data_IF_465244479513
#
_entry.id   IF_465244479513
#
_cell.length_a   1.000
_cell.length_b   1.000
_cell.length_c   1.000
_cell.angle_alpha   90.00
_cell.angle_beta   90.00
_cell.angle_gamma   90.00
#
_symmetry.space_group_name_H-M   'P 1'
#
loop_
_entity.id
_entity.type
_entity.pdbx_description
1 polymer ?
#
# COMPACT_ATOMS: atom_id res chain seq x y z
N UNK A 1 -11.80 5.56 55.86
CA UNK A 1 -10.83 4.91 54.44
C UNK A 1 -11.64 4.09 53.73
N UNK A 2 -12.00 4.04 52.58
CA UNK A 2 -13.08 3.13 51.83
C UNK A 2 -12.65 2.86 50.88
N UNK A 3 -11.92 1.99 50.50
CA UNK A 3 -11.07 1.75 48.99
C UNK A 3 -12.56 0.69 47.64
N UNK A 4 -13.27 1.74 47.38
CA UNK A 4 -14.22 0.92 46.51
C UNK A 4 -13.55 0.24 45.42
N UNK A 5 -13.30 -0.81 45.34
CA UNK A 5 -12.55 -1.34 43.87
C UNK A 5 -13.79 -1.31 42.59
N UNK A 6 -13.51 -0.03 41.84
CA UNK A 6 -14.56 -0.50 40.48
C UNK A 6 -13.92 -1.43 39.73
N UNK A 7 -14.78 -2.76 39.45
CA UNK A 7 -14.66 -3.87 38.82
C UNK A 7 -15.12 -2.79 37.54
N UNK A 8 -14.45 -2.46 36.41
CA UNK A 8 -14.87 -2.43 35.19
C UNK A 8 -15.15 -3.55 35.10
N UNK A 9 -16.26 -4.25 34.82
CA UNK A 9 -16.56 -5.52 33.93
C UNK A 9 -15.78 -4.98 32.24
N UNK A 10 -15.02 -5.60 31.85
CA UNK A 10 -14.68 -5.35 30.64
C UNK A 10 -15.70 -6.58 29.84
N UNK A 11 -16.34 -5.98 29.14
CA UNK A 11 -17.32 -7.02 28.61
C UNK A 11 -16.66 -7.87 27.33
N UNK A 12 -15.98 -8.52 28.24
CA UNK A 12 -15.12 -9.35 27.30
C UNK A 12 -15.90 -10.94 26.78
N UNK A 13 -17.02 -10.58 26.17
CA UNK A 13 -17.80 -11.48 25.71
C UNK A 13 -17.89 -10.82 23.84
N UNK A 14 -17.47 -11.26 23.36
CA UNK A 14 -18.15 -11.21 21.69
C UNK A 14 -19.11 -12.30 21.99
N UNK A 15 -19.93 -11.34 22.20
CA UNK A 15 -21.56 -12.03 22.06
C UNK A 15 -21.98 -12.56 20.35
N UNK A 16 -21.23 -13.92 19.68
CA UNK A 16 -21.89 -14.28 18.92
C UNK A 16 -22.84 -14.95 19.03
N UNK A 17 -24.04 -13.61 18.80
CA UNK A 17 -25.59 -13.59 17.90
C UNK A 17 -25.12 -13.34 16.81
N UNK A 18 -25.64 -14.34 15.78
CA UNK A 18 -26.06 -14.04 14.31
C UNK A 18 -25.22 -14.97 13.60
N UNK A 19 -25.54 -16.31 12.90
CA UNK A 19 -25.10 -16.83 11.94
C UNK A 19 -24.49 -16.38 11.23
N UNK A 20 -23.49 -16.64 10.40
CA UNK A 20 -22.84 -16.15 9.47
C UNK A 20 -23.99 -17.20 8.48
N UNK A 21 -24.08 -16.24 7.35
CA UNK A 21 -25.72 -16.42 6.57
C UNK A 21 -24.92 -16.50 5.10
N UNK A 22 -23.94 -15.73 4.59
CA UNK A 22 -23.46 -15.76 3.61
C UNK A 22 -21.86 -15.66 3.56
N UNK A 23 -21.35 -16.03 2.38
CA UNK A 23 -19.80 -16.72 1.73
C UNK A 23 -19.75 -15.35 0.69
N UNK A 24 -18.10 -14.51 1.48
CA UNK A 24 -17.61 -13.28 0.57
C UNK A 24 -16.76 -14.55 -0.77
N UNK A 25 -17.23 -13.95 -2.10
CA UNK A 25 -17.00 -14.57 -2.93
C UNK A 25 -15.60 -13.38 -3.69
N UNK A 26 -14.27 -13.72 -3.87
CA UNK A 26 -13.28 -13.04 -4.57
C UNK A 26 -13.17 -13.82 -6.13
N UNK A 27 -12.98 -12.89 -7.21
CA UNK A 27 -12.78 -13.72 -8.69
C UNK A 27 -11.28 -14.16 -8.93
N UNK A 28 -11.52 -15.45 -9.72
CA UNK A 28 -9.79 -16.10 -9.64
C UNK A 28 -9.41 -14.57 -11.01
N UNK A 29 -8.05 -14.70 -11.13
CA UNK A 29 -7.45 -13.59 -11.96
C UNK A 29 -7.88 -14.49 -13.70
N UNK A 30 -7.93 -15.73 -13.57
CA UNK A 30 -8.28 -16.77 -14.72
C UNK A 30 -9.95 -15.82 -15.25
N UNK A 31 -10.81 -16.09 -14.56
CA UNK A 31 -12.14 -15.11 -14.86
C UNK A 31 -11.64 -13.66 -15.03
N UNK A 32 -11.14 -13.24 -14.38
CA UNK A 32 -10.92 -11.71 -14.68
C UNK A 32 -10.10 -11.19 -15.82
N UNK A 33 -8.92 -12.01 -16.70
CA UNK A 33 -8.80 -12.50 -17.84
C UNK A 33 -9.26 -12.58 -19.00
N UNK A 34 -10.25 -13.71 -18.54
CA UNK A 34 -11.46 -13.47 -19.72
C UNK A 34 -12.74 -12.48 -19.99
N UNK A 35 -13.09 -12.13 -18.52
CA UNK A 35 -13.68 -11.22 -19.12
C UNK A 35 -12.79 -9.58 -19.47
N UNK A 36 -12.05 -9.68 -19.44
CA UNK A 36 -10.90 -8.27 -19.73
C UNK A 36 -11.01 -8.48 -21.59
N UNK A 37 -11.07 -9.82 -21.78
CA UNK A 37 -11.17 -9.57 -23.18
C UNK A 37 -12.19 -9.39 -24.17
N UNK A 38 -13.29 -9.62 -23.38
CA UNK A 38 -14.57 -10.00 -23.45
C UNK A 38 -15.74 -8.47 -23.24
N UNK A 39 -15.09 -7.75 -22.43
CA UNK A 39 -15.99 -6.78 -21.91
C UNK A 39 -15.54 -5.35 -22.69
N UNK A 40 -14.01 -5.73 -22.89
CA UNK A 40 -13.55 -4.71 -24.46
C UNK A 40 -14.51 -4.35 -25.88
N UNK A 41 -14.41 -6.26 -25.88
CA UNK A 41 -15.63 -6.46 -27.26
C UNK A 41 -16.63 -5.54 -26.89
N UNK A 42 -17.79 -6.09 -26.02
CA UNK A 42 -18.68 -5.46 -26.00
C UNK A 42 -19.29 -4.32 -25.47
N UNK A 43 -17.82 -3.60 -25.23
CA UNK A 43 -18.06 -2.12 -25.28
C UNK A 43 -17.40 -1.10 -26.06
N UNK A 44 -17.15 -1.97 -27.46
CA UNK A 44 -16.34 -1.19 -28.35
C UNK A 44 -15.30 -0.53 -28.63
N UNK A 45 -14.40 -1.19 -27.06
CA UNK A 45 -13.36 -0.23 -26.89
C UNK A 45 -11.92 -1.04 -27.22
N UNK A 46 -11.01 -0.67 -27.83
CA UNK A 46 -9.62 -1.70 -28.41
C UNK A 46 -9.30 -2.11 -26.96
N UNK A 47 -8.99 -1.62 -25.76
CA UNK A 47 -8.64 -2.12 -24.62
C UNK A 47 -9.08 -1.54 -23.64
N UNK A 48 -9.34 -2.52 -22.19
CA UNK A 48 -9.97 -1.88 -20.84
C UNK A 48 -8.83 -1.39 -20.07
N UNK A 49 -8.80 -0.43 -19.31
CA UNK A 49 -8.15 -0.29 -18.14
C UNK A 49 -8.54 -1.00 -17.07
N UNK A 50 -7.49 -2.01 -16.54
CA UNK A 50 -7.62 -2.96 -15.23
C UNK A 50 -8.65 -2.34 -14.28
N UNK A 51 -8.46 -1.07 -14.02
CA UNK A 51 -9.59 -0.06 -13.04
C UNK A 51 -10.61 -0.26 -13.39
N UNK A 52 -11.26 -0.43 -14.72
CA UNK A 52 -12.66 -0.17 -15.44
C UNK A 52 -12.84 -1.74 -15.47
N UNK A 53 -11.79 -2.68 -15.27
CA UNK A 53 -12.73 -4.12 -15.28
C UNK A 53 -12.55 -4.47 -14.40
N UNK A 54 -12.01 -4.18 -13.10
CA UNK A 54 -12.66 -4.24 -11.75
C UNK A 54 -13.74 -4.44 -11.06
N UNK A 55 -14.29 -2.49 -11.64
CA UNK A 55 -15.39 -2.21 -11.40
C UNK A 55 -16.45 -2.88 -12.39
N UNK A 56 -16.73 -2.62 -13.71
CA UNK A 56 -17.31 -2.99 -14.89
C UNK A 56 -17.28 -4.82 -14.19
N UNK A 57 -16.48 -5.41 -13.96
CA UNK A 57 -16.81 -7.21 -13.19
C UNK A 57 -17.75 -6.45 -12.13
N UNK A 58 -17.63 -5.98 -11.07
CA UNK A 58 -18.00 -5.95 -9.89
C UNK A 58 -19.69 -5.42 -10.36
N UNK A 59 -20.00 -4.44 -11.31
CA UNK A 59 -21.16 -4.07 -11.10
C UNK A 59 -21.99 -5.62 -11.83
N UNK A 60 -21.33 -5.96 -13.03
CA UNK A 60 -22.45 -7.19 -13.54
C UNK A 60 -22.13 -8.65 -13.02
N UNK A 61 -21.04 -8.82 -12.09
CA UNK A 61 -21.13 -10.37 -11.24
C UNK A 61 -22.72 -10.32 -10.91
N UNK A 62 -22.87 -11.29 -11.00
CA UNK A 62 -24.21 -12.05 -10.20
C UNK A 62 -23.72 -13.06 -9.47
N UNK A 63 -24.07 -13.57 -8.45
CA UNK A 63 -23.81 -14.52 -7.28
C UNK A 63 -24.75 -15.28 -6.42
N UNK A 64 -24.71 -16.19 -6.10
CA UNK A 64 -26.16 -16.51 -5.49
C UNK A 64 -26.68 -16.27 -3.75
N UNK A 65 -27.90 -16.04 -3.84
CA UNK A 65 -28.19 -15.18 -2.75
C UNK A 65 -27.56 -15.41 -1.19
N UNK A 66 -26.51 -16.71 -1.28
CA UNK A 66 -25.89 -17.34 0.41
C UNK A 66 -24.18 -16.71 -0.27
N UNK A 67 -24.23 -15.56 -1.22
CA UNK A 67 -23.01 -15.27 -1.49
C UNK A 67 -22.74 -14.22 -1.63
N UNK A 68 -21.65 -13.02 -1.71
CA UNK A 68 -22.11 -11.84 -2.34
C UNK A 68 -20.29 -11.87 -2.97
N UNK A 69 -20.32 -10.50 -3.32
CA UNK A 69 -18.80 -10.15 -3.94
C UNK A 69 -18.36 -9.84 -2.61
N UNK A 70 -16.68 -9.49 -2.43
CA UNK A 70 -16.25 -9.06 -1.16
C UNK A 70 -15.78 -7.13 -1.80
N UNK A 71 -15.66 -6.44 -0.79
CA UNK A 71 -15.06 -5.00 -1.29
C UNK A 71 -13.59 -4.94 -1.97
N UNK A 72 -13.56 -6.12 -2.74
CA UNK A 72 -11.77 -6.18 -3.22
C UNK A 72 -12.15 -5.32 -4.93
N UNK A 73 -12.60 -5.09 -5.32
CA UNK A 73 -13.20 -4.24 -6.99
C UNK A 73 -12.51 -2.54 -6.55
N UNK A 74 -13.15 -1.89 -5.50
CA UNK A 74 -12.55 -0.62 -5.24
C UNK A 74 -10.89 -0.61 -4.97
N UNK A 75 -10.35 -1.72 -4.00
CA UNK A 75 -9.38 -1.54 -3.84
C UNK A 75 -8.04 -2.00 -4.87
N UNK A 76 -8.53 -2.93 -5.92
CA UNK A 76 -7.83 -3.30 -7.04
C UNK A 76 -8.16 -2.04 -7.99
N UNK A 77 -8.84 -1.44 -8.17
CA UNK A 77 -9.32 -0.41 -9.10
C UNK A 77 -8.07 0.64 -8.53
N UNK A 78 -8.27 0.45 -7.08
CA UNK A 78 -7.51 2.04 -7.31
C UNK A 78 -5.79 1.59 -6.99
N UNK A 79 -5.51 0.71 -6.81
CA UNK A 79 -4.21 0.07 -6.91
C UNK A 79 -3.53 0.41 -8.64
N UNK A 80 -4.72 -0.44 -9.09
CA UNK A 80 -4.77 -0.39 -10.81
C UNK A 80 -4.37 1.08 -11.42
N UNK A 81 -5.24 2.28 -10.62
CA UNK A 81 -5.20 3.60 -11.10
C UNK A 81 -3.65 4.40 -11.13
N UNK A 82 -3.27 3.68 -9.83
CA UNK A 82 -1.17 3.94 -9.70
C UNK A 82 -0.85 3.38 -10.41
N UNK A 83 -0.94 2.60 -11.58
CA UNK A 83 0.11 1.59 -12.25
C UNK A 83 -0.63 1.72 -13.80
N UNK A 84 -1.75 2.66 -14.04
CA UNK A 84 -2.30 2.90 -15.50
C UNK A 84 -1.16 3.47 -16.18
N UNK A 85 -0.24 4.51 -16.17
CA UNK A 85 0.68 4.86 -16.97
C UNK A 85 1.94 4.32 -17.60
N UNK A 86 1.92 2.91 -16.43
CA UNK A 86 2.71 2.11 -17.16
C UNK A 86 2.74 1.30 -18.11
N UNK A 87 2.67 1.39 -19.65
CA UNK A 87 1.81 0.92 -20.62
C UNK A 87 2.34 -0.40 -21.23
N UNK A 88 3.37 -1.17 -20.78
CA UNK A 88 3.87 -2.17 -21.05
C UNK A 88 3.54 -3.65 -20.27
N UNK A 89 2.75 -3.21 -18.97
CA UNK A 89 2.05 -3.87 -18.05
C UNK A 89 1.11 -5.08 -18.75
N UNK A 90 1.38 -6.11 -18.70
CA UNK A 90 -0.03 -6.87 -19.44
C UNK A 90 -0.80 -7.10 -17.99
N UNK A 91 -1.97 -7.38 -18.45
CA UNK A 91 -3.17 -7.36 -17.72
C UNK A 91 -3.15 -8.54 -16.23
N UNK A 92 -2.48 -9.45 -16.88
CA UNK A 92 -1.86 -10.52 -15.53
C UNK A 92 -0.82 -9.96 -14.84
N UNK A 93 -0.30 -9.70 -15.28
CA UNK A 93 1.01 -8.46 -14.15
C UNK A 93 0.42 -7.28 -13.71
N UNK A 94 -0.79 -6.58 -14.04
CA UNK A 94 -1.38 -5.71 -13.11
C UNK A 94 -2.51 -6.36 -12.30
N UNK A 95 -2.81 -7.41 -12.80
CA UNK A 95 -3.76 -7.98 -11.76
C UNK A 95 -2.80 -8.76 -9.98
N UNK A 96 -1.91 -9.29 -10.53
CA UNK A 96 -0.74 -9.42 -9.47
C UNK A 96 -0.10 -8.47 -8.88
N UNK A 97 0.25 -7.47 -9.32
CA UNK A 97 0.03 -6.02 -8.50
C UNK A 97 -0.49 -5.64 -7.32
N UNK A 98 -2.14 -5.62 -7.99
CA UNK A 98 -2.97 -5.02 -7.84
C UNK A 98 -3.64 -6.38 -6.27
N UNK A 99 -3.28 -7.24 -6.40
CA UNK A 99 -3.30 -8.54 -5.66
C UNK A 99 -2.61 -8.57 -4.04
N UNK A 100 -1.09 -7.69 -4.54
CA UNK A 100 -0.68 -7.63 -3.01
C UNK A 100 -1.07 -7.15 -2.04
N UNK A 101 -0.89 -7.25 -0.92
CA UNK A 101 -1.64 -7.07 0.56
C UNK A 101 -1.11 -5.73 0.45
N UNK A 102 -1.36 -4.70 -0.09
CA UNK A 102 -0.92 -3.23 0.24
C UNK A 102 -2.27 -2.07 1.14
N UNK A 103 -2.06 -1.19 1.23
CA UNK A 103 -3.10 -0.14 1.74
C UNK A 103 -3.31 0.60 0.65
N UNK A 104 -4.42 0.61 -0.29
CA UNK A 104 -4.73 1.34 -1.20
C UNK A 104 -4.73 3.07 -1.36
N UNK A 105 -4.48 3.17 0.41
CA UNK A 105 -4.30 4.62 0.28
C UNK A 105 -3.46 5.55 0.93
N UNK A 106 -2.28 4.45 1.21
CA UNK A 106 -1.01 5.01 1.54
C UNK A 106 -0.24 5.46 0.49
N UNK A 107 0.15 6.61 -0.11
CA UNK A 107 1.05 6.89 -0.91
C UNK A 107 2.37 6.39 -0.92
N UNK A 108 3.19 6.19 -0.28
CA UNK A 108 4.54 5.83 0.06
C UNK A 108 4.67 4.33 -0.23
N UNK A 109 3.47 3.59 -0.02
CA UNK A 109 3.71 1.84 -0.62
C UNK A 109 3.47 1.89 -1.68
N UNK A 110 2.07 2.80 -2.17
CA UNK A 110 1.87 2.79 -3.53
C UNK A 110 3.10 2.99 -4.36
N UNK A 111 4.40 4.41 -3.97
CA UNK A 111 4.99 4.73 -4.67
C UNK A 111 5.99 3.44 -4.80
N UNK A 112 6.49 3.00 -3.71
CA UNK A 112 7.54 1.23 -3.83
C UNK A 112 7.18 0.24 -4.63
N UNK A 113 5.24 -0.05 -4.80
CA UNK A 113 4.52 -0.76 -5.82
C UNK A 113 4.71 -0.35 -6.90
N UNK A 114 4.57 1.03 -7.12
CA UNK A 114 4.90 1.55 -8.11
C UNK A 114 6.41 1.32 -9.29
N UNK A 115 7.17 1.68 -8.66
CA UNK A 115 8.84 1.38 -8.37
C UNK A 115 9.19 0.08 -9.20
N UNK A 116 8.36 -0.78 -8.25
CA UNK A 116 8.80 -2.63 -8.42
C UNK A 116 7.80 -2.73 -9.92
N UNK A 117 6.54 -2.28 -10.17
CA UNK A 117 6.07 -2.53 -11.46
C UNK A 117 7.07 -1.82 -12.87
N UNK A 118 7.32 -0.43 -12.50
CA UNK A 118 8.33 0.03 -13.63
C UNK A 118 9.67 -0.63 -13.76
N UNK A 119 10.32 -1.16 -12.91
CA UNK A 119 11.64 -1.80 -12.54
C UNK A 119 10.94 -2.99 -13.65
N UNK A 120 10.22 -3.65 -13.28
CA UNK A 120 9.75 -5.35 -13.89
C UNK A 120 9.96 -5.33 -15.95
N UNK A 121 9.00 -3.80 -15.89
CA UNK A 121 9.04 -3.39 -17.15
C UNK A 121 10.59 -2.78 -18.04
N UNK A 122 10.98 -2.13 -17.05
CA UNK A 122 12.24 -1.66 -17.41
C UNK A 122 13.31 -2.94 -17.94
N UNK A 123 13.39 -3.85 -16.76
CA UNK A 123 14.88 -4.38 -16.82
C UNK A 123 14.63 -6.29 -16.62
N UNK A 124 13.17 -6.52 -16.45
CA UNK A 124 12.60 -7.93 -16.08
C UNK A 124 13.27 -8.02 -15.06
N UNK A 125 13.58 -7.35 -14.27
CA UNK A 125 14.55 -7.60 -12.76
C UNK A 125 13.66 -6.30 -11.88
N UNK A 126 13.46 -6.95 -10.34
CA UNK A 126 13.05 -6.08 -9.63
C UNK A 126 13.76 -5.63 -8.58
N UNK A 127 14.85 -5.10 -8.51
CA UNK A 127 15.90 -4.68 -7.60
C UNK A 127 15.33 -4.36 -6.09
N UNK A 128 16.03 -4.39 -4.84
CA UNK A 128 15.65 -3.45 -4.52
C UNK A 128 16.46 -2.15 -4.20
N UNK A 129 15.42 -0.82 -4.20
CA UNK A 129 15.84 0.26 -4.03
C UNK A 129 16.92 0.80 -3.06
N UNK A 130 18.06 1.30 -3.58
CA UNK A 130 18.75 1.82 -3.12
C UNK A 130 19.05 2.80 -1.86
N UNK A 131 18.09 3.18 -1.67
CA UNK A 131 17.51 4.56 -1.07
C UNK A 131 16.48 3.40 0.27
N UNK A 132 16.37 2.31 0.08
CA UNK A 132 15.91 2.01 1.25
C UNK A 132 16.87 1.34 2.79
N UNK A 133 18.04 1.75 2.01
CA UNK A 133 19.24 1.35 3.40
C UNK A 133 19.25 2.37 4.73
N UNK A 134 18.64 1.87 5.07
CA UNK A 134 18.50 2.86 6.48
C UNK A 134 19.67 2.61 7.00
N UNK A 135 19.98 3.95 7.87
CA UNK A 135 21.53 3.66 8.84
C UNK A 135 20.67 3.50 10.36
N UNK A 136 21.11 2.69 10.91
CA UNK A 136 20.12 1.76 12.06
C UNK A 136 20.17 2.62 13.29
N UNK A 137 19.96 3.88 13.26
CA UNK A 137 20.00 4.93 14.25
C UNK A 137 18.37 4.54 14.66
N UNK A 138 18.40 4.07 16.30
CA UNK A 138 17.05 3.71 16.60
C UNK A 138 16.64 5.00 16.57
N UNK A 139 14.94 5.26 16.38
CA UNK A 139 14.35 6.59 15.85
C UNK A 139 13.93 6.89 17.45
N UNK A 140 13.71 8.24 17.50
CA UNK A 140 13.83 8.42 18.64
C UNK A 140 12.00 9.23 18.76
N UNK A 141 11.39 9.44 17.77
CA UNK A 141 10.06 10.06 17.68
C UNK A 141 9.12 9.67 16.98
N UNK A 142 7.63 9.33 17.47
CA UNK A 142 6.48 8.68 16.76
C UNK A 142 6.37 8.94 15.11
N UNK A 143 6.87 9.99 14.66
CA UNK A 143 6.93 10.20 13.19
C UNK A 143 8.44 9.35 12.43
N UNK A 144 8.85 8.77 13.21
CA UNK A 144 10.25 8.34 12.55
C UNK A 144 9.91 7.03 12.73
N UNK A 145 9.44 6.77 13.65
CA UNK A 145 8.66 4.77 14.01
C UNK A 145 7.90 4.71 12.67
N UNK A 146 6.85 5.75 12.43
CA UNK A 146 5.93 5.64 11.15
C UNK A 146 6.21 5.41 9.96
N UNK A 147 7.59 6.06 9.78
CA UNK A 147 8.21 6.26 8.67
C UNK A 147 9.03 4.40 8.53
N UNK A 148 9.32 4.33 9.28
CA UNK A 148 10.22 2.89 9.73
C UNK A 148 8.98 1.69 9.46
N UNK A 149 7.82 1.73 9.72
CA UNK A 149 6.67 0.85 9.65
C UNK A 149 6.01 0.82 7.74
N UNK A 150 6.39 1.97 7.15
CA UNK A 150 6.25 2.11 5.80
C UNK A 150 7.14 1.73 4.75
N UNK A 151 8.27 1.50 5.73
CA UNK A 151 9.67 0.90 4.57
C UNK A 151 9.70 -0.65 5.22
N UNK A 152 8.99 -1.01 6.02
CA UNK A 152 8.87 -2.63 6.78
C UNK A 152 7.17 -3.38 5.44
N UNK A 153 6.67 -2.16 5.45
CA UNK A 153 5.13 -2.46 4.08
C UNK A 153 6.10 -2.62 3.21
N UNK A 154 6.56 -1.76 2.87
CA UNK A 154 7.13 -1.43 1.32
C UNK A 154 8.59 -3.06 1.23
N UNK A 155 9.11 -3.74 2.04
CA UNK A 155 9.84 -5.05 2.13
C UNK A 155 8.85 -5.82 2.45
N UNK A 156 7.71 -5.99 2.90
CA UNK A 156 6.68 -6.71 3.27
C UNK A 156 5.94 -7.52 1.77
N UNK A 157 6.05 -5.93 1.13
CA UNK A 157 5.28 -6.27 -0.35
C UNK A 157 6.62 -6.87 -1.84
N UNK A 158 7.88 -6.50 -1.53
CA UNK A 158 8.63 -6.90 -2.03
C UNK A 158 8.65 -8.37 -1.88
N UNK A 159 8.86 -9.12 -0.72
CA UNK A 159 9.15 -10.24 -0.48
C UNK A 159 7.53 -11.23 -0.70
N UNK A 160 6.41 -10.27 -0.64
CA UNK A 160 5.06 -11.23 -1.22
C UNK A 160 5.17 -11.05 -2.82
N UNK A 161 5.67 -10.49 -3.47
CA UNK A 161 5.99 -10.30 -4.68
C UNK A 161 6.81 -11.55 -5.12
N UNK A 162 8.03 -11.35 -4.59
CA UNK A 162 9.22 -12.35 -4.93
C UNK A 162 8.44 -13.76 -4.68
N UNK A 163 7.79 -14.08 -3.53
CA UNK A 163 7.13 -15.70 -3.57
C UNK A 163 6.14 -15.85 -4.51
N UNK A 164 5.80 -14.93 -5.50
CA UNK A 164 4.78 -15.43 -6.91
C UNK A 164 5.39 -15.55 -8.07
N UNK A 165 6.42 -14.66 -8.19
CA UNK A 165 6.64 -13.93 -9.58
C UNK A 165 8.30 -15.54 -9.02
N UNK A 166 8.57 -15.44 -10.32
CA UNK A 166 9.88 -15.91 -10.97
C UNK A 166 11.58 -15.67 -9.81
N UNK A 167 11.83 -16.66 -9.17
CA UNK A 167 13.26 -16.61 -8.51
C UNK A 167 13.99 -15.28 -9.24
N UNK A 168 14.23 -15.81 -10.09
CA UNK A 168 15.10 -14.83 -11.57
C UNK A 168 14.79 -13.18 -11.32
N UNK A 169 13.59 -12.87 -11.24
CA UNK A 169 13.21 -11.54 -11.55
C UNK A 169 12.95 -10.62 -9.86
N UNK A 170 13.10 -11.55 -9.06
CA UNK A 170 13.47 -10.62 -7.29
C UNK A 170 14.33 -11.17 -6.79
N UNK A 171 15.67 -11.05 -6.95
CA UNK A 171 16.77 -11.56 -6.71
C UNK A 171 16.85 -11.35 -5.34
N UNK A 172 16.63 -10.50 -5.01
CA UNK A 172 17.23 -9.56 -3.64
C UNK A 172 16.27 -10.14 -2.14
N UNK A 173 15.65 -11.52 -2.69
CA UNK A 173 14.87 -11.61 -1.32
C UNK A 173 15.47 -12.06 0.42
N UNK A 174 16.80 -12.53 0.09
CA UNK A 174 17.18 -12.73 0.95
C UNK A 174 17.62 -11.59 1.87
N UNK A 175 18.51 -10.56 0.95
CA UNK A 175 18.21 -9.04 1.58
C UNK A 175 17.36 -8.26 2.23
N UNK A 176 16.43 -8.23 1.39
CA UNK A 176 15.40 -7.71 1.66
C UNK A 176 15.01 -8.73 3.13
N UNK A 177 14.72 -9.29 3.57
CA UNK A 177 14.72 -10.17 4.46
C UNK A 177 15.32 -10.12 5.63
N UNK A 178 16.79 -9.23 5.35
CA UNK A 178 18.10 -9.00 6.38
C UNK A 178 17.22 -8.18 6.46
N UNK A 179 17.24 -6.81 5.34
CA UNK A 179 16.90 -5.62 5.96
C UNK A 179 15.12 -5.11 6.59
N UNK A 180 14.51 -5.60 6.30
CA UNK A 180 13.15 -5.79 7.21
C UNK A 180 13.39 -6.19 8.70
N UNK A 181 14.21 -7.26 8.88
CA UNK A 181 14.46 -7.96 9.92
C UNK A 181 15.14 -6.50 10.95
N UNK A 182 16.19 -5.33 10.46
CA UNK A 182 16.81 -4.46 11.10
C UNK A 182 15.85 -3.59 11.05
N UNK A 183 15.20 -3.22 11.02
CA UNK A 183 14.37 -2.00 10.96
C UNK A 183 13.19 -2.69 11.88
N UNK A 184 13.07 -4.00 11.72
CA UNK A 184 11.56 -4.46 13.14
C UNK A 184 12.14 -4.47 14.20
N UNK A 185 14.02 -4.46 14.09
CA UNK A 185 14.20 -4.48 15.63
C UNK A 185 14.44 -2.85 15.52
N UNK A 186 15.31 -1.87 15.31
CA UNK A 186 15.01 -0.26 15.31
C UNK A 186 13.50 -0.34 16.03
N UNK A 187 11.95 -0.64 15.00
CA UNK A 187 11.00 0.41 15.95
C UNK A 187 10.91 -0.79 16.84
N UNK A 188 10.92 -2.33 17.70
CA UNK A 188 11.25 -2.95 18.59
C UNK A 188 12.03 -1.91 19.82
N UNK A 189 12.70 -1.34 19.59
CA UNK A 189 14.08 -0.93 20.10
C UNK A 189 13.26 0.83 20.80
N UNK A 190 12.88 1.48 19.86
CA UNK A 190 11.93 2.34 19.98
C UNK A 190 10.85 2.34 20.69
N UNK A 191 10.09 1.40 20.63
CA UNK A 191 8.69 1.08 21.40
C UNK A 191 9.14 0.94 22.68
N UNK A 192 10.46 0.09 22.98
CA UNK A 192 10.93 -0.10 24.08
C UNK A 192 11.00 1.06 25.12
N UNK A 193 12.41 2.29 24.14
CA UNK A 193 12.36 2.83 24.99
C UNK A 193 11.38 4.32 25.11
N UNK A 194 12.40 5.84 25.12
CA UNK A 194 10.84 6.44 25.50
C UNK A 194 11.13 7.15 23.86
N UNK A 195 9.43 7.15 23.73
CA UNK A 195 9.33 8.58 21.97
C UNK A 195 9.06 9.68 22.37
N UNK A 196 9.26 10.44 21.79
CA UNK A 196 9.13 11.78 21.82
C UNK A 196 7.69 11.72 20.88
N UNK A 197 7.22 12.58 21.18
CA UNK A 197 5.70 13.21 20.08
C UNK A 197 6.19 14.39 20.03
N UNK A 198 6.27 14.29 18.11
CA UNK A 198 6.87 15.54 17.39
C UNK A 198 6.09 16.38 17.89
N UNK A 199 6.82 17.82 17.79
CA UNK A 199 5.24 19.17 18.00
C UNK A 199 4.93 19.43 15.97
N UNK A 200 3.86 19.97 16.45
CA UNK A 200 3.13 19.98 14.93
C UNK A 200 3.82 20.96 13.74
N UNK A 201 4.89 21.71 14.03
CA UNK A 201 5.72 22.57 13.46
C UNK A 201 6.54 21.87 12.91
N UNK A 202 7.47 20.53 13.93
CA UNK A 202 8.64 20.04 13.65
C UNK A 202 8.23 19.24 12.13
N UNK A 203 6.67 17.99 12.18
CA UNK A 203 6.36 17.77 11.19
C UNK A 203 6.33 18.43 9.73
N UNK A 204 5.64 19.18 9.40
CA UNK A 204 5.78 20.05 8.61
C UNK A 204 6.77 20.45 7.94
N UNK A 205 7.81 20.78 8.69
CA UNK A 205 8.93 21.25 8.65
C UNK A 205 9.50 20.29 8.04
N UNK A 206 9.60 18.77 8.47
CA UNK A 206 10.42 18.37 7.64
C UNK A 206 9.80 17.43 6.46
N UNK A 207 8.30 17.14 6.27
CA UNK A 207 7.71 17.02 5.07
C UNK A 207 8.44 17.86 4.14
N UNK A 208 7.80 19.08 4.13
CA UNK A 208 8.48 20.27 3.39
C UNK A 208 10.07 20.34 3.15
N UNK A 209 10.98 19.59 3.47
CA UNK A 209 12.61 19.24 3.40
C UNK A 209 12.48 18.24 2.94
N UNK A 210 11.80 16.92 3.09
CA UNK A 210 11.74 16.10 2.23
C UNK A 210 10.94 16.19 0.76
N UNK A 211 9.88 16.99 0.67
CA UNK A 211 9.76 17.21 -0.81
C UNK A 211 10.22 18.40 -1.53
N UNK A 212 11.81 19.07 -0.89
CA UNK A 212 12.55 19.77 -1.56
C UNK A 212 13.44 18.93 -2.34
N UNK A 213 13.99 17.97 -1.52
CA UNK A 213 15.18 16.60 -2.11
C UNK A 213 15.10 16.57 -3.00
N UNK A 214 13.67 16.05 -3.53
CA UNK A 214 13.34 15.51 -4.69
C UNK A 214 13.68 16.37 -6.13
N UNK A 215 14.03 17.99 -6.14
CA UNK A 215 14.26 18.78 -6.50
C UNK A 215 15.82 19.02 -7.82
N UNK A 216 16.32 17.73 -8.28
CA UNK A 216 17.46 17.94 -9.59
C UNK A 216 17.15 19.14 -9.89
N UNK A 217 18.12 19.66 -10.52
CA UNK A 217 18.32 21.26 -10.70
C UNK A 217 17.28 21.82 -12.07
N UNK A 218 16.05 22.43 -12.34
CA UNK A 218 16.03 22.98 -13.12
C UNK A 218 14.49 23.48 -13.13
N UNK A 219 13.51 23.78 -12.25
CA UNK A 219 12.51 23.96 -12.34
C UNK A 219 12.17 24.68 -10.97
N UNK A 220 12.33 26.09 -11.45
CA UNK A 220 11.84 27.64 -10.35
C UNK A 220 10.29 27.34 -10.43
N UNK A 221 9.52 27.03 -9.74
CA UNK A 221 8.12 27.62 -9.82
C UNK A 221 8.27 28.51 -8.44
N UNK A 222 7.94 29.51 -8.63
CA UNK A 222 8.09 31.02 -8.00
C UNK A 222 6.65 30.05 -6.72
N UNK A 223 6.77 30.15 -5.66
CA UNK A 223 5.87 29.62 -4.33
C UNK A 223 5.75 31.40 -4.19
N UNK A 224 4.28 31.65 -4.69
CA UNK A 224 3.80 32.90 -3.79
C UNK A 224 3.44 32.44 -2.78
N UNK A 225 3.52 33.48 -1.68
CA UNK A 225 3.28 34.23 0.12
C UNK A 225 2.31 34.06 -0.32
N UNK A 226 1.37 33.26 0.36
CA UNK A 226 0.13 33.07 1.33
C UNK A 226 0.25 34.03 2.12
N UNK A 227 -0.16 35.04 2.16
CA UNK A 227 -0.32 36.25 3.23
C UNK A 227 -1.47 35.31 4.07
N UNK A 228 -1.47 35.14 5.12
CA UNK A 228 -2.73 34.80 6.35
C UNK A 228 -3.10 36.43 6.64
N UNK A 229 -4.34 36.72 5.98
CA UNK A 229 -4.75 37.42 6.49
C UNK A 229 -4.96 37.56 8.07
N UNK A 230 -5.03 38.49 8.79
CA UNK A 230 -4.88 38.68 10.45
C UNK A 230 -6.64 38.69 10.69
N UNK A 231 -7.19 37.81 11.87
CA UNK A 231 -8.28 38.38 12.05
C UNK A 231 -8.83 39.95 12.30
N UNK A 232 -9.91 40.56 12.29
CA UNK A 232 -10.37 41.50 13.12
C UNK A 232 -11.86 41.12 12.79
#
# INVERSE_FOLDING_TARGET
MDRRYFEIEVPNRLTISDTVTQAALLPESSILSAFHCEAAAALGEECLSAAKVFSTFADVAHTDPICYLGTWSNRMANIAKCLADIEELSFQQVVEFCSAPVDPNDPIVLSGLRTFAQSLVATNQVPLPDNMVFDAQTPTTVSAVFHLERICQIYDLYLWLARRSNPLVYRSEKEAREARAEVVEAITNAIRGQLEIDSSEDVVARVAEQLMDDDLPGSRRKIRSIELGSVS
#
